data_IF_572408058398
#
_entry.id   IF_572408058398
#
_cell.length_a   1.000
_cell.length_b   1.000
_cell.length_c   1.000
_cell.angle_alpha   90.00
_cell.angle_beta   90.00
_cell.angle_gamma   90.00
#
_symmetry.space_group_name_H-M   'P 1'
#
loop_
_entity.id
_entity.type
_entity.pdbx_description
1 polymer ?
#
# COMPACT_ATOMS: atom_id res chain seq x y z
N UNK A 1 27.09 -20.43 72.10
CA UNK A 1 26.66 -21.41 71.97
C UNK A 1 26.68 -21.58 70.62
N UNK A 2 27.54 -22.29 69.67
CA UNK A 2 27.97 -23.44 68.92
C UNK A 2 26.34 -23.72 67.82
N UNK A 3 26.42 -24.29 66.39
CA UNK A 3 27.85 -24.45 65.55
C UNK A 3 27.28 -25.01 64.25
N UNK A 4 28.24 -24.05 63.58
CA UNK A 4 28.33 -24.92 61.70
C UNK A 4 27.77 -25.82 61.09
N UNK A 5 27.52 -25.41 60.16
CA UNK A 5 27.88 -26.11 58.72
C UNK A 5 26.94 -26.08 57.37
N UNK A 6 27.31 -26.12 56.07
CA UNK A 6 28.19 -26.33 55.74
C UNK A 6 28.19 -26.00 53.87
N UNK A 7 29.08 -25.47 53.23
CA UNK A 7 29.21 -25.52 52.10
C UNK A 7 28.91 -26.68 51.21
N UNK A 8 27.98 -27.06 50.49
CA UNK A 8 28.32 -27.52 49.03
C UNK A 8 28.26 -26.63 47.58
N UNK A 9 29.53 -26.36 47.32
CA UNK A 9 29.48 -25.83 45.93
C UNK A 9 28.97 -27.33 44.99
N UNK A 10 28.66 -26.84 44.05
CA UNK A 10 28.14 -27.73 42.99
C UNK A 10 29.11 -27.32 41.60
N UNK A 11 30.17 -27.51 41.34
CA UNK A 11 30.91 -27.02 39.79
C UNK A 11 30.34 -27.75 39.22
N UNK A 12 30.15 -26.66 38.07
CA UNK A 12 29.47 -26.91 36.40
C UNK A 12 30.62 -27.72 35.68
N UNK A 13 29.70 -28.54 34.95
CA UNK A 13 31.34 -29.41 34.26
C UNK A 13 31.63 -28.22 33.12
N UNK A 14 33.06 -28.33 32.64
CA UNK A 14 33.91 -27.71 31.51
C UNK A 14 33.72 -28.26 30.11
N UNK A 15 33.81 -27.36 29.13
CA UNK A 15 33.41 -27.21 27.97
C UNK A 15 34.21 -28.49 27.19
N UNK A 16 35.04 -29.02 28.02
CA UNK A 16 35.85 -30.78 26.91
C UNK A 16 35.39 -31.60 27.46
N UNK A 17 34.23 -31.91 28.17
CA UNK A 17 33.84 -33.36 28.19
C UNK A 17 32.77 -33.92 27.15
N UNK A 18 32.41 -33.21 25.86
CA UNK A 18 31.78 -33.28 24.40
C UNK A 18 32.17 -33.89 23.72
N UNK A 19 33.53 -34.45 23.72
CA UNK A 19 34.54 -34.72 22.75
C UNK A 19 35.02 -36.09 22.89
N UNK A 20 34.08 -37.28 22.53
CA UNK A 20 34.17 -38.88 22.58
C UNK A 20 33.55 -39.59 22.77
N UNK A 21 32.30 -39.61 21.49
CA UNK A 21 31.64 -40.78 21.29
C UNK A 21 31.02 -41.11 20.22
N UNK A 22 31.08 -42.03 19.71
CA UNK A 22 30.43 -42.68 18.18
C UNK A 22 31.30 -42.18 16.78
N UNK A 23 32.46 -42.96 16.25
CA UNK A 23 32.75 -43.98 15.02
C UNK A 23 31.55 -45.02 15.40
N UNK A 24 30.79 -44.93 14.62
CA UNK A 24 30.24 -46.02 13.93
C UNK A 24 29.52 -45.63 12.08
N UNK A 25 30.56 -46.36 11.78
CA UNK A 25 30.56 -46.46 10.01
C UNK A 25 28.98 -47.26 9.27
N UNK A 26 28.77 -46.09 8.33
CA UNK A 26 27.64 -46.99 7.30
C UNK A 26 28.07 -46.54 6.01
N UNK A 27 28.21 -46.98 5.36
CA UNK A 27 28.08 -47.45 3.44
C UNK A 27 26.93 -46.99 3.30
N UNK A 28 26.69 -45.88 2.76
CA UNK A 28 25.29 -45.53 2.21
C UNK A 28 25.36 -44.36 1.46
N UNK A 29 25.27 -44.50 0.02
CA UNK A 29 24.80 -44.32 -1.14
C UNK A 29 25.12 -42.40 -1.36
N UNK A 30 26.16 -42.24 -2.69
CA UNK A 30 26.04 -40.60 -2.47
C UNK A 30 24.63 -40.22 -3.61
N UNK A 31 23.50 -39.75 -2.97
CA UNK A 31 22.65 -39.38 -4.04
C UNK A 31 23.13 -37.84 -5.15
N UNK A 32 23.38 -38.03 -6.26
CA UNK A 32 23.24 -37.11 -6.93
C UNK A 32 22.54 -35.40 -6.23
N UNK A 33 23.70 -34.90 -6.47
CA UNK A 33 23.33 -33.15 -5.64
C UNK A 33 22.20 -32.76 -7.24
N UNK A 34 21.44 -32.64 -7.04
CA UNK A 34 19.86 -32.36 -7.85
C UNK A 34 20.53 -30.40 -7.85
N UNK A 35 20.87 -30.17 -8.89
CA UNK A 35 20.80 -28.95 -9.40
C UNK A 35 19.49 -27.95 -9.27
N UNK A 36 19.82 -27.20 -7.80
CA UNK A 36 18.74 -26.39 -7.67
C UNK A 36 18.11 -25.08 -8.56
N UNK A 37 18.91 -25.07 -10.07
CA UNK A 37 18.30 -24.57 -10.62
C UNK A 37 17.00 -24.46 -11.58
N UNK A 38 16.34 -25.93 -11.39
CA UNK A 38 14.91 -26.00 -12.00
C UNK A 38 13.83 -25.01 -11.36
N UNK A 39 13.58 -24.92 -9.86
CA UNK A 39 12.78 -24.46 -9.30
C UNK A 39 12.36 -22.83 -9.67
N UNK A 40 12.51 -22.40 -10.60
CA UNK A 40 12.15 -21.43 -11.05
C UNK A 40 11.14 -20.85 -12.04
N UNK A 41 10.28 -22.10 -12.37
CA UNK A 41 9.07 -21.43 -13.46
C UNK A 41 7.80 -21.91 -13.07
N UNK A 42 7.21 -22.04 -11.71
CA UNK A 42 5.97 -21.74 -12.03
C UNK A 42 5.08 -20.23 -11.89
N UNK A 43 4.98 -20.42 -12.95
CA UNK A 43 4.18 -18.60 -13.64
C UNK A 43 3.38 -17.88 -12.15
N UNK A 44 4.36 -17.06 -11.65
CA UNK A 44 3.59 -16.25 -10.74
C UNK A 44 1.56 -16.10 -10.78
N UNK A 45 0.96 -16.59 -10.68
CA UNK A 45 -1.16 -16.74 -11.00
C UNK A 45 -1.03 -15.14 -10.93
N UNK A 46 -1.17 -14.37 -11.85
CA UNK A 46 -1.42 -13.23 -12.23
C UNK A 46 -2.87 -12.94 -11.18
N UNK A 47 -2.38 -11.52 -10.25
CA UNK A 47 -3.42 -11.00 -9.34
C UNK A 47 -4.37 -11.03 -9.75
N UNK A 48 -5.70 -11.25 -9.32
CA UNK A 48 -7.04 -10.49 -9.90
C UNK A 48 -7.18 -9.14 -9.56
N UNK A 49 -8.03 -8.68 -10.77
CA UNK A 49 -8.10 -6.96 -10.54
C UNK A 49 -9.49 -7.05 -9.58
N UNK A 50 -9.41 -5.59 -8.89
CA UNK A 50 -10.17 -5.84 -7.58
C UNK A 50 -11.04 -4.28 -8.31
N UNK A 51 -12.34 -4.17 -8.49
CA UNK A 51 -12.29 -2.48 -8.65
C UNK A 51 -12.86 -1.88 -7.25
N UNK A 52 -12.63 -0.85 -6.60
CA UNK A 52 -12.94 -0.18 -5.58
C UNK A 52 -13.11 1.00 -5.37
N UNK A 53 -13.60 1.60 -4.48
CA UNK A 53 -13.78 3.26 -4.23
C UNK A 53 -12.98 4.11 -3.67
N UNK A 54 -12.37 4.95 -4.12
CA UNK A 54 -12.12 6.30 -3.33
C UNK A 54 -13.06 6.79 -3.19
N UNK A 55 -13.27 7.56 -1.71
CA UNK A 55 -14.21 8.23 -1.32
C UNK A 55 -14.04 9.86 -1.52
N UNK A 56 -13.71 10.49 -2.75
CA UNK A 56 -13.82 11.60 -3.68
C UNK A 56 -15.05 12.26 -3.48
N UNK A 57 -15.14 12.33 -4.86
CA UNK A 57 -16.39 13.20 -5.47
C UNK A 57 -17.54 12.36 -5.28
N UNK A 58 -17.40 11.04 -5.58
CA UNK A 58 -18.55 9.86 -5.40
C UNK A 58 -19.06 9.07 -4.51
N UNK A 59 -18.44 9.79 -2.79
CA UNK A 59 -17.97 9.17 -1.97
C UNK A 59 -17.99 10.04 -0.74
N UNK A 60 -17.26 11.27 -1.05
CA UNK A 60 -17.59 12.43 0.42
C UNK A 60 -18.39 12.79 1.08
N UNK A 61 -19.98 12.57 0.53
CA UNK A 61 -21.36 12.78 1.63
C UNK A 61 -22.13 11.74 2.39
N UNK A 62 -21.41 10.33 1.91
CA UNK A 62 -22.03 9.21 2.43
C UNK A 62 -21.76 9.10 3.94
N UNK A 63 -22.36 8.56 4.62
CA UNK A 63 -22.31 7.91 6.07
C UNK A 63 -21.51 6.69 5.73
N UNK A 64 -20.83 5.76 6.60
CA UNK A 64 -19.97 4.67 6.36
C UNK A 64 -21.08 3.69 5.96
N UNK A 65 -22.19 3.55 6.20
CA UNK A 65 -23.39 2.61 6.46
C UNK A 65 -23.91 2.48 5.12
N UNK A 66 -23.92 4.13 4.66
CA UNK A 66 -24.43 4.60 2.96
C UNK A 66 -23.44 3.96 2.10
N UNK A 67 -22.28 3.91 1.97
CA UNK A 67 -20.99 3.81 1.66
C UNK A 67 -20.97 2.54 1.40
N UNK A 68 -20.80 1.50 2.50
CA UNK A 68 -21.18 0.14 2.04
C UNK A 68 -21.91 -0.51 1.64
N UNK A 69 -23.42 0.21 1.42
CA UNK A 69 -24.64 -0.05 0.64
C UNK A 69 -24.72 0.08 -0.44
N UNK A 70 -24.19 1.33 -0.92
CA UNK A 70 -23.71 1.49 -2.07
C UNK A 70 -22.77 0.53 -3.05
N UNK A 71 -21.83 0.67 -2.76
CA UNK A 71 -20.84 -0.02 -2.87
C UNK A 71 -20.92 -1.77 -2.92
N UNK A 72 -21.90 -2.15 -2.14
CA UNK A 72 -22.64 -3.39 -2.56
C UNK A 72 -23.50 -3.73 -3.58
N UNK A 73 -24.15 -2.46 -3.81
CA UNK A 73 -25.22 -2.68 -4.82
C UNK A 73 -24.63 -2.52 -6.17
N UNK A 74 -23.49 -1.87 -6.03
CA UNK A 74 -22.62 -1.30 -7.54
C UNK A 74 -21.69 -2.17 -7.41
N UNK A 75 -21.67 -3.51 -6.97
CA UNK A 75 -20.63 -4.31 -6.77
C UNK A 75 -18.76 -3.81 -6.86
N UNK A 76 -18.43 -2.50 -6.35
CA UNK A 76 -17.62 -2.31 -5.39
C UNK A 76 -16.92 -3.07 -4.90
N UNK A 77 -15.95 -3.95 -4.90
CA UNK A 77 -15.62 -4.80 -3.58
C UNK A 77 -14.64 -4.11 -2.71
N UNK A 78 -14.58 -3.08 -2.83
CA UNK A 78 -13.74 -2.55 -1.38
C UNK A 78 -13.60 -0.77 -1.56
N UNK A 79 -13.13 -0.31 -0.59
CA UNK A 79 -13.43 1.36 -0.47
C UNK A 79 -12.09 1.91 0.33
N UNK A 80 -11.27 2.99 -0.43
CA UNK A 80 -10.13 3.25 0.06
C UNK A 80 -11.31 4.82 1.20
N UNK A 81 -11.12 5.16 2.49
CA UNK A 81 -11.74 6.17 2.89
C UNK A 81 -10.51 7.55 3.17
N UNK A 82 -11.16 8.39 1.95
CA UNK A 82 -10.00 9.69 2.28
C UNK A 82 -10.28 10.54 4.29
N UNK A 83 -9.68 11.28 4.24
CA UNK A 83 -9.89 12.02 5.72
C UNK A 83 -10.91 12.96 5.20
N UNK A 84 -11.60 13.61 6.33
CA UNK A 84 -12.27 14.53 6.70
C UNK A 84 -13.67 14.14 5.95
N UNK A 85 -13.56 12.98 5.16
CA UNK A 85 -15.39 12.90 4.55
C UNK A 85 -16.32 12.48 5.85
N UNK A 86 -17.63 12.73 5.36
CA UNK A 86 -18.67 12.28 6.15
C UNK A 86 -18.73 10.71 6.98
N UNK A 87 -18.25 9.85 6.08
CA UNK A 87 -18.14 8.53 6.96
C UNK A 87 -17.05 8.42 8.35
N UNK A 88 -16.36 9.54 8.71
CA UNK A 88 -15.62 10.16 9.86
C UNK A 88 -15.17 9.01 10.57
N UNK A 89 -14.54 8.17 9.43
CA UNK A 89 -13.33 7.30 9.98
C UNK A 89 -12.04 8.38 10.16
N UNK A 90 -11.53 8.67 11.40
CA UNK A 90 -10.52 9.26 11.54
C UNK A 90 -9.40 8.72 12.77
N UNK A 91 -8.17 9.13 12.98
CA UNK A 91 -7.62 8.82 14.27
C UNK A 91 -7.83 9.50 15.12
N UNK A 92 -8.95 10.31 15.35
CA UNK A 92 -9.45 11.24 16.28
C UNK A 92 -10.28 10.36 17.09
N UNK A 93 -10.62 9.14 16.40
CA UNK A 93 -11.84 8.51 16.82
C UNK A 93 -11.67 7.48 18.03
N UNK A 94 -12.90 7.66 18.97
CA UNK A 94 -12.28 6.82 20.53
C UNK A 94 -12.69 5.14 19.78
N UNK A 95 -12.25 4.76 21.18
CA UNK A 95 -12.03 3.08 21.23
C UNK A 95 -13.28 2.43 20.58
N UNK A 96 -14.80 2.95 20.96
CA UNK A 96 -16.39 2.44 20.61
C UNK A 96 -16.64 2.60 19.64
N UNK A 97 -15.83 3.30 18.56
CA UNK A 97 -16.44 4.11 17.73
C UNK A 97 -15.95 3.41 16.65
N UNK A 98 -14.62 2.95 16.79
CA UNK A 98 -13.57 2.29 16.30
C UNK A 98 -14.04 0.50 16.24
N UNK A 99 -14.17 0.49 17.29
CA UNK A 99 -14.94 -1.01 17.34
C UNK A 99 -16.25 -1.19 16.63
N UNK A 100 -16.87 0.07 16.52
CA UNK A 100 -18.44 0.17 15.84
C UNK A 100 -18.13 0.05 14.40
N UNK A 101 -17.03 0.75 13.59
CA UNK A 101 -16.90 0.64 12.58
C UNK A 101 -15.61 -0.80 11.77
N UNK A 102 -14.92 -1.07 12.77
CA UNK A 102 -14.79 -2.51 12.75
C UNK A 102 -15.48 -3.35 12.41
N UNK A 103 -16.67 -3.99 13.17
CA UNK A 103 -17.88 -4.55 13.15
C UNK A 103 -18.49 -4.47 11.40
N UNK A 104 -18.35 -3.09 11.43
CA UNK A 104 -19.46 -2.69 10.15
C UNK A 104 -18.44 -3.08 8.87
N UNK A 105 -17.37 -3.07 8.77
CA UNK A 105 -16.55 -3.61 7.85
C UNK A 105 -16.70 -5.04 7.95
N UNK A 106 -16.43 -5.60 8.73
CA UNK A 106 -16.34 -7.48 9.00
C UNK A 106 -17.85 -7.87 8.71
N UNK A 107 -19.03 -7.43 8.94
CA UNK A 107 -20.37 -7.97 8.77
C UNK A 107 -20.66 -7.16 7.19
N UNK A 108 -19.64 -6.57 6.16
CA UNK A 108 -20.00 -6.89 4.64
C UNK A 108 -18.89 -6.91 4.31
N UNK A 109 -19.39 -7.24 2.37
CA UNK A 109 -18.72 -7.66 1.70
C UNK A 109 -17.76 -6.92 1.13
N UNK A 110 -18.01 -5.71 1.23
CA UNK A 110 -16.82 -4.98 1.11
C UNK A 110 -15.77 -4.51 1.96
N UNK A 111 -14.53 -4.63 1.38
CA UNK A 111 -13.45 -4.68 2.44
C UNK A 111 -12.85 -3.33 2.33
N UNK A 112 -12.28 -2.81 3.72
CA UNK A 112 -11.54 -1.72 4.01
C UNK A 112 -9.98 -2.06 3.37
N UNK A 113 -10.14 -1.29 2.12
CA UNK A 113 -8.84 -1.52 1.27
C UNK A 113 -7.34 -0.78 1.89
N UNK A 114 -8.01 0.94 2.55
CA UNK A 114 -6.97 1.38 3.18
C UNK A 114 -7.54 2.99 3.86
N UNK A 115 -6.72 4.05 3.72
CA UNK A 115 -7.10 4.77 4.51
C UNK A 115 -6.43 5.92 3.91
N UNK A 116 -7.17 6.47 3.00
CA UNK A 116 -6.42 7.82 2.02
C UNK A 116 -5.99 9.25 2.87
N UNK A 117 -4.77 9.71 3.41
CA UNK A 117 -4.73 10.65 3.98
C UNK A 117 -4.45 11.98 3.27
N UNK A 118 -4.24 12.72 3.81
CA UNK A 118 -3.46 14.13 3.02
C UNK A 118 -1.98 14.23 3.51
N UNK A 119 -1.44 13.44 4.43
CA UNK A 119 0.12 13.94 4.81
C UNK A 119 1.13 13.90 3.61
N UNK A 120 1.81 14.82 3.78
CA UNK A 120 2.61 15.34 2.74
C UNK A 120 3.99 15.84 3.33
N UNK A 121 5.27 15.18 2.43
CA UNK A 121 6.37 15.60 3.44
C UNK A 121 7.33 16.51 2.61
N UNK A 122 6.99 16.93 1.87
CA UNK A 122 7.84 17.99 0.69
C UNK A 122 7.81 19.64 1.77
N UNK A 123 7.44 19.84 2.72
CA UNK A 123 7.41 21.25 3.76
C UNK A 123 8.61 21.25 3.79
N UNK A 124 8.81 22.83 3.63
CA UNK A 124 10.28 23.22 4.08
C UNK A 124 10.68 23.47 5.49
N UNK A 125 9.69 23.72 6.33
CA UNK A 125 10.10 23.68 7.99
C UNK A 125 9.92 22.14 8.34
N UNK A 126 10.91 21.88 8.86
CA UNK A 126 10.91 20.29 9.57
C UNK A 126 9.96 19.70 10.85
N UNK A 127 9.22 20.52 11.75
CA UNK A 127 8.30 20.50 12.75
C UNK A 127 6.96 19.99 11.54
N UNK A 128 6.74 20.58 10.30
CA UNK A 128 5.72 20.17 9.49
C UNK A 128 5.52 18.75 9.14
N UNK A 129 6.63 18.48 8.39
CA UNK A 129 7.39 17.01 8.27
C UNK A 129 7.26 16.29 8.91
N UNK A 130 7.67 16.47 10.53
CA UNK A 130 7.44 15.38 11.92
C UNK A 130 5.80 15.38 11.98
N UNK A 131 5.24 16.67 11.66
CA UNK A 131 3.86 16.22 12.41
C UNK A 131 3.15 15.31 11.64
N UNK A 132 3.61 15.54 10.35
CA UNK A 132 3.07 14.89 9.28
C UNK A 132 3.37 13.40 9.17
N UNK A 133 4.28 13.04 9.58
CA UNK A 133 5.31 11.39 9.97
C UNK A 133 3.89 11.09 11.03
N UNK A 134 4.14 12.15 11.81
CA UNK A 134 3.85 11.48 13.29
C UNK A 134 1.48 11.01 13.17
N UNK A 135 1.13 12.00 12.18
CA UNK A 135 -0.29 11.39 11.88
C UNK A 135 -0.48 10.69 10.65
N UNK A 136 0.69 10.24 9.65
CA UNK A 136 1.09 8.85 9.08
C UNK A 136 0.91 7.73 10.02
N UNK A 137 2.11 7.54 11.49
CA UNK A 137 1.71 6.70 11.94
C UNK A 137 0.20 6.44 12.52
N UNK A 138 -0.12 7.37 13.26
CA UNK A 138 -1.87 7.50 13.45
C UNK A 138 -2.96 6.96 12.61
N UNK A 139 -2.69 6.96 10.93
CA UNK A 139 -3.77 6.51 10.30
C UNK A 139 -3.10 5.24 9.79
N UNK A 140 -1.72 4.40 10.08
CA UNK A 140 -1.23 3.39 9.75
C UNK A 140 -2.11 2.38 11.05
N UNK A 141 -2.22 3.10 12.31
CA UNK A 141 -2.16 2.47 13.35
C UNK A 141 -4.23 2.12 13.31
N UNK A 142 -4.91 2.98 12.94
CA UNK A 142 -6.26 3.24 12.79
C UNK A 142 -6.24 2.26 11.64
N UNK A 143 -6.14 2.10 10.32
CA UNK A 143 -5.94 0.91 9.32
C UNK A 143 -6.10 -0.08 9.66
N UNK A 144 -4.70 -0.33 10.05
CA UNK A 144 -4.66 -1.95 10.89
C UNK A 144 -5.47 -2.66 11.99
N UNK A 145 -6.04 -1.42 12.53
CA UNK A 145 -7.15 -1.74 13.85
C UNK A 145 -8.74 -2.17 13.06
N UNK A 146 -8.73 -1.55 12.36
CA UNK A 146 -9.90 -1.45 11.55
C UNK A 146 -9.84 -2.43 10.23
N UNK A 147 -9.02 -3.22 9.99
CA UNK A 147 -8.83 -4.53 8.89
C UNK A 147 -7.81 -3.81 7.25
N UNK A 148 -7.56 -2.84 7.59
CA UNK A 148 -7.62 -2.29 6.42
C UNK A 148 -6.01 -2.96 6.02
N UNK A 149 -5.25 -2.14 5.17
CA UNK A 149 -4.15 -2.79 4.60
C UNK A 149 -3.27 -1.89 3.94
N UNK A 150 -3.14 -0.65 4.24
CA UNK A 150 -2.37 0.33 3.83
C UNK A 150 -2.84 1.81 3.93
N UNK A 151 -1.84 2.98 3.97
CA UNK A 151 -2.45 4.05 3.95
C UNK A 151 -1.86 5.18 2.65
N UNK A 152 -2.58 5.52 2.24
CA UNK A 152 -2.07 6.88 1.15
C UNK A 152 -1.64 7.70 1.59
N UNK A 153 -0.66 8.18 0.97
CA UNK A 153 0.41 9.61 1.16
C UNK A 153 0.26 10.31 -0.14
N UNK A 154 0.87 11.47 -0.42
CA UNK A 154 1.06 12.64 -1.17
C UNK A 154 2.44 13.35 -1.36
N UNK A 155 3.60 13.04 -2.38
CA UNK A 155 4.52 13.91 -2.39
C UNK A 155 4.00 15.55 -2.15
N UNK A 156 3.22 16.18 -3.09
CA UNK A 156 2.41 17.11 -3.17
C UNK A 156 3.26 18.32 -3.64
N UNK A 157 4.06 18.77 -3.84
CA UNK A 157 4.82 19.89 -4.39
C UNK A 157 6.61 19.95 -4.28
N UNK A 158 6.96 20.73 -4.89
CA UNK A 158 8.50 21.08 -4.95
C UNK A 158 8.08 22.89 -4.31
N UNK A 159 8.93 22.96 -3.14
CA UNK A 159 9.34 24.29 -3.29
C UNK A 159 10.29 24.59 -3.87
N UNK A 160 9.58 26.07 -4.25
CA UNK A 160 10.94 26.68 -5.53
C UNK A 160 12.25 27.17 -4.40
N UNK A 161 12.15 27.71 -3.22
CA UNK A 161 12.99 27.88 -2.19
C UNK A 161 14.07 26.96 -1.65
N UNK A 162 14.24 25.65 -2.60
CA UNK A 162 14.60 24.02 -1.82
C UNK A 162 14.68 23.66 -3.33
N UNK A 163 16.32 23.34 -3.26
CA UNK A 163 16.67 22.91 -4.45
C UNK A 163 15.39 21.43 -4.99
N UNK A 164 15.55 20.87 -5.90
CA UNK A 164 14.29 19.79 -6.65
C UNK A 164 14.86 18.50 -5.27
N UNK A 165 15.93 17.67 -6.04
CA UNK A 165 16.82 16.69 -5.33
C UNK A 165 16.96 16.77 -3.66
N UNK A 166 16.77 17.85 -3.20
CA UNK A 166 16.65 17.56 -1.85
C UNK A 166 15.19 17.58 -1.44
N UNK A 167 14.10 18.30 -1.80
CA UNK A 167 13.20 17.69 -1.42
C UNK A 167 12.85 16.42 -1.89
N UNK A 168 12.86 15.93 -2.74
CA UNK A 168 12.68 14.71 -3.11
C UNK A 168 13.50 13.31 -2.05
N UNK A 169 14.80 13.84 -1.82
CA UNK A 169 15.41 13.20 -0.94
C UNK A 169 15.02 13.01 0.41
N UNK A 170 14.23 14.31 1.23
CA UNK A 170 13.35 14.47 1.92
C UNK A 170 12.15 13.76 2.35
N UNK A 171 11.37 13.59 1.01
CA UNK A 171 10.29 12.71 0.75
C UNK A 171 10.62 11.52 1.50
N UNK A 172 11.63 11.12 0.45
CA UNK A 172 12.08 9.43 0.02
C UNK A 172 12.74 9.47 2.07
N UNK A 173 13.22 9.93 2.56
CA UNK A 173 13.58 9.35 3.69
C UNK A 173 12.43 9.58 4.54
N UNK A 174 11.60 9.95 4.54
CA UNK A 174 10.21 10.63 5.14
C UNK A 174 9.40 8.94 5.13
N UNK A 175 9.21 8.74 3.66
CA UNK A 175 8.91 7.41 3.62
C UNK A 175 9.13 6.26 4.30
N UNK A 176 11.06 6.60 4.25
CA UNK A 176 11.29 5.40 5.03
C UNK A 176 10.98 5.41 6.25
N UNK A 177 10.90 6.34 6.96
CA UNK A 177 10.39 6.19 8.23
C UNK A 177 9.16 5.25 8.88
N UNK A 178 8.03 6.09 8.13
CA UNK A 178 6.58 5.42 7.99
C UNK A 178 6.69 4.01 7.48
N UNK A 179 7.40 3.62 6.25
CA UNK A 179 7.67 2.51 5.59
C UNK A 179 7.99 1.51 6.85
N UNK A 180 8.90 2.02 7.73
CA UNK A 180 9.48 0.47 8.78
C UNK A 180 8.13 0.85 9.77
N UNK A 181 7.59 1.71 9.95
CA UNK A 181 6.43 1.79 11.22
C UNK A 181 5.28 0.63 10.36
N UNK A 182 4.93 0.97 9.42
CA UNK A 182 3.93 0.33 8.51
C UNK A 182 4.47 -1.14 8.79
N UNK A 183 5.47 -1.71 8.42
CA UNK A 183 5.91 -2.68 8.50
C UNK A 183 5.53 -3.84 10.23
N UNK A 184 5.50 -2.64 10.87
CA UNK A 184 5.49 -3.81 12.33
C UNK A 184 4.04 -3.75 11.86
N UNK A 185 3.14 -3.34 11.84
CA UNK A 185 1.41 -3.12 11.80
C UNK A 185 1.32 -4.06 10.08
N UNK A 186 2.02 -4.82 8.92
CA UNK A 186 1.72 -5.40 8.27
C UNK A 186 0.80 -4.44 7.38
N UNK A 187 1.34 -3.03 7.23
CA UNK A 187 0.55 -2.20 6.23
C UNK A 187 1.33 -1.76 5.14
N UNK A 188 0.64 -1.03 3.70
CA UNK A 188 1.37 -0.18 3.16
C UNK A 188 1.93 1.05 3.01
N UNK A 189 2.48 1.70 2.73
CA UNK A 189 2.44 3.27 2.52
C UNK A 189 2.62 3.55 1.10
N UNK A 190 1.51 3.78 0.19
CA UNK A 190 1.31 4.32 -0.93
C UNK A 190 1.27 5.28 -1.86
N UNK A 191 2.44 5.83 -2.01
CA UNK A 191 2.80 6.85 -2.31
C UNK A 191 1.99 7.50 -3.66
N UNK A 192 1.09 8.01 -3.70
CA UNK A 192 0.40 8.81 -5.20
C UNK A 192 0.97 9.49 -5.92
N UNK A 193 1.11 9.28 -7.21
CA UNK A 193 1.53 9.97 -8.15
C UNK A 193 1.05 11.46 -8.50
N UNK A 194 1.07 12.14 -7.67
CA UNK A 194 0.36 13.30 -7.61
C UNK A 194 1.11 14.56 -7.04
N UNK A 195 1.15 16.15 -7.40
CA UNK A 195 1.41 17.24 -7.21
C UNK A 195 2.03 17.50 -7.99
N UNK A 196 2.26 18.75 -8.41
CA UNK A 196 3.03 19.92 -9.41
C UNK A 196 4.25 19.68 -9.25
N UNK A 197 5.45 18.65 -10.30
CA UNK A 197 6.44 18.17 -10.33
C UNK A 197 7.10 17.07 -9.95
N UNK A 198 6.10 16.83 -8.53
CA UNK A 198 6.45 15.65 -8.02
C UNK A 198 5.94 14.83 -8.53
N UNK A 199 3.99 14.51 -9.46
CA UNK A 199 3.53 13.82 -10.28
C UNK A 199 4.52 13.66 -11.80
N UNK A 200 5.91 14.08 -12.05
CA UNK A 200 6.20 13.88 -12.87
C UNK A 200 7.58 12.36 -12.53
N UNK A 201 7.31 11.10 -13.49
CA UNK A 201 7.54 9.95 -13.36
C UNK A 201 9.38 9.86 -12.68
N UNK A 202 10.07 10.61 -13.41
CA UNK A 202 11.44 10.62 -13.29
C UNK A 202 11.76 11.26 -11.80
N UNK A 203 10.96 12.10 -11.11
CA UNK A 203 11.05 12.46 -9.47
C UNK A 203 10.23 11.32 -8.80
N UNK A 204 8.94 11.05 -9.09
CA UNK A 204 8.40 9.90 -8.42
C UNK A 204 9.41 8.40 -8.53
N UNK A 205 9.85 8.38 -9.47
CA UNK A 205 11.17 7.30 -9.21
C UNK A 205 12.69 7.59 -8.13
N UNK A 206 12.64 8.71 -8.67
CA UNK A 206 13.99 9.37 -7.58
C UNK A 206 13.14 9.15 -5.80
N UNK A 207 12.10 9.18 -6.13
CA UNK A 207 11.70 9.46 -4.42
C UNK A 207 11.23 7.78 -3.85
N UNK A 208 10.68 7.07 -4.38
CA UNK A 208 10.79 5.46 -4.73
C UNK A 208 12.60 4.70 -4.20
N UNK A 209 13.24 5.53 -5.59
CA UNK A 209 14.62 5.01 -4.44
C UNK A 209 15.21 5.54 -3.53
N UNK A 210 14.96 6.45 -2.61
CA UNK A 210 15.56 6.99 -1.47
C UNK A 210 15.21 6.30 -0.49
N UNK A 211 13.46 5.56 -1.15
CA UNK A 211 12.93 5.34 0.30
C UNK A 211 13.01 3.74 0.13
N UNK A 212 13.32 3.45 -0.60
CA UNK A 212 14.53 1.74 -0.64
C UNK A 212 13.35 1.10 0.06
N UNK A 213 12.16 0.71 0.67
CA UNK A 213 11.63 0.09 1.50
C UNK A 213 10.32 -0.99 0.86
N UNK A 214 10.31 -2.30 1.35
CA UNK A 214 9.16 -2.87 0.70
C UNK A 214 7.46 -2.55 1.28
N UNK A 215 7.45 -1.70 2.15
CA UNK A 215 6.14 -1.40 2.70
C UNK A 215 5.62 -0.06 1.93
N UNK A 216 6.24 0.28 0.95
CA UNK A 216 6.17 1.93 0.51
C UNK A 216 6.19 1.30 -1.01
N UNK A 217 5.12 1.39 -1.43
CA UNK A 217 4.23 1.33 -2.55
C UNK A 217 3.82 2.50 -3.85
N UNK A 218 3.77 2.56 -4.92
CA UNK A 218 2.85 3.12 -5.84
C UNK A 218 1.70 3.24 -5.65
N UNK A 219 0.96 4.36 -5.81
CA UNK A 219 -0.31 4.25 -5.77
C UNK A 219 -0.15 5.17 -7.37
N UNK A 220 -0.76 4.28 -8.44
CA UNK A 220 -0.38 4.93 -9.92
C UNK A 220 -2.13 5.67 -9.91
N UNK A 221 -2.08 6.93 -10.26
CA UNK A 221 -3.05 8.12 -10.42
C UNK A 221 -3.85 8.17 -11.76
N UNK A 222 -3.29 7.65 -13.25
CA UNK A 222 -3.64 7.80 -13.80
C UNK A 222 -3.82 9.10 -14.55
N UNK A 223 -2.50 9.92 -14.24
CA UNK A 223 -2.75 11.54 -14.85
C UNK A 223 -2.15 11.80 -15.88
N UNK A 224 -2.45 12.65 -16.79
CA UNK A 224 -2.46 13.24 -18.23
C UNK A 224 -0.62 13.35 -18.13
N UNK A 225 0.04 13.29 -17.43
CA UNK A 225 1.55 13.51 -17.05
C UNK A 225 2.02 12.31 -17.60
N UNK A 226 1.05 11.03 -17.21
CA UNK A 226 1.88 9.60 -17.57
C UNK A 226 1.97 9.56 -18.97
N UNK A 227 1.43 10.63 -19.99
CA UNK A 227 1.20 10.22 -21.57
C UNK A 227 2.41 10.91 -22.15
N UNK A 228 3.24 12.00 -21.20
CA UNK A 228 3.96 13.03 -21.61
C UNK A 228 5.61 12.40 -21.90
N UNK A 229 6.32 13.22 -22.64
CA UNK A 229 7.58 12.78 -22.95
C UNK A 229 8.09 11.23 -23.40
N UNK A 230 8.36 10.09 -22.88
CA UNK A 230 8.50 8.95 -23.32
C UNK A 230 6.89 7.96 -23.72
N UNK A 231 5.99 8.90 -23.18
CA UNK A 231 4.56 7.54 -23.06
C UNK A 231 4.35 6.93 -22.36
N UNK A 232 3.48 6.64 -22.34
CA UNK A 232 2.82 5.97 -21.58
C UNK A 232 3.68 4.37 -21.07
N UNK A 233 3.90 3.66 -21.88
CA UNK A 233 4.07 2.88 -21.58
C UNK A 233 5.87 2.40 -20.95
N UNK A 234 6.69 3.58 -21.20
CA UNK A 234 7.78 3.69 -20.75
C UNK A 234 7.58 4.46 -18.86
N UNK A 235 6.94 5.10 -18.76
CA UNK A 235 6.23 5.79 -17.79
C UNK A 235 5.64 5.02 -16.76
N UNK A 236 4.90 3.89 -17.36
CA UNK A 236 4.25 2.94 -16.50
C UNK A 236 5.54 1.98 -16.00
N UNK A 237 6.38 1.56 -16.74
CA UNK A 237 7.57 0.47 -16.72
C UNK A 237 8.38 1.28 -15.55
N UNK A 238 8.67 2.38 -15.70
CA UNK A 238 9.70 2.88 -14.93
C UNK A 238 9.06 2.98 -13.53
N UNK A 239 8.08 2.73 -12.66
CA UNK A 239 7.47 3.05 -11.80
C UNK A 239 6.87 1.30 -11.20
N UNK A 240 6.76 0.45 -12.12
CA UNK A 240 5.69 -0.78 -12.14
C UNK A 240 6.26 -1.50 -11.19
N UNK A 241 7.95 -1.56 -10.50
CA UNK A 241 8.56 -2.52 -9.75
C UNK A 241 8.04 -2.15 -8.22
N UNK A 242 7.52 -0.66 -7.95
CA UNK A 242 7.03 -0.15 -6.84
C UNK A 242 5.54 -0.35 -7.00
N UNK A 243 4.92 -0.75 -8.00
CA UNK A 243 2.85 -0.94 -8.05
C UNK A 243 2.29 -1.19 -6.57
N UNK A 244 1.75 -0.83 -6.12
CA UNK A 244 0.65 -1.12 -5.21
C UNK A 244 -0.63 -1.21 -5.02
N UNK A 245 -1.37 0.02 -5.54
CA UNK A 245 -2.60 0.49 -6.04
C UNK A 245 -2.44 1.25 -7.27
N UNK A 246 -4.07 1.25 -7.86
CA UNK A 246 -4.25 2.39 -9.15
C UNK A 246 -5.17 3.03 -8.65
N UNK A 247 -5.38 4.17 -8.78
CA UNK A 247 -6.59 5.09 -8.80
C UNK A 247 -6.93 5.34 -10.42
N UNK A 248 -8.00 4.87 -10.98
CA UNK A 248 -8.70 4.81 -12.27
C UNK A 248 -9.55 6.10 -11.72
N UNK A 249 -9.66 6.88 -13.01
CA UNK A 249 -10.94 7.69 -13.01
C UNK A 249 -12.35 6.98 -13.86
N UNK A 250 -13.34 7.94 -14.04
CA UNK A 250 -14.51 7.85 -14.89
C UNK A 250 -14.04 6.75 -15.83
N UNK A 251 -14.07 5.33 -16.37
CA UNK A 251 -13.86 4.22 -17.21
C UNK A 251 -15.22 4.65 -18.51
N UNK A 252 -16.57 5.04 -18.17
CA UNK A 252 -17.00 5.27 -19.28
C UNK A 252 -16.71 5.97 -20.70
N UNK A 253 -17.24 5.95 -21.89
CA UNK A 253 -16.67 5.99 -22.68
C UNK A 253 -16.94 7.67 -22.81
N UNK A 254 -15.96 8.30 -23.45
CA UNK A 254 -16.08 10.08 -23.36
C UNK A 254 -15.70 10.79 -22.50
N UNK A 255 -15.43 10.42 -21.26
CA UNK A 255 -15.20 10.61 -19.76
C UNK A 255 -13.53 11.54 -19.29
N UNK A 256 -12.94 10.40 -19.50
CA UNK A 256 -11.68 10.66 -19.68
C UNK A 256 -11.04 9.94 -20.63
N UNK A 257 -9.77 10.75 -21.38
CA UNK A 257 -9.37 10.37 -22.07
C UNK A 257 -8.13 10.00 -21.38
N UNK A 258 -7.61 7.97 -21.50
CA UNK A 258 -6.26 7.58 -21.08
C UNK A 258 -6.32 6.38 -21.64
N UNK A 259 -5.16 5.61 -22.07
CA UNK A 259 -5.07 4.42 -22.48
C UNK A 259 -5.64 3.07 -21.83
N UNK A 260 -6.74 3.32 -21.19
CA UNK A 260 -7.20 1.90 -20.54
C UNK A 260 -6.96 0.96 -21.00
N UNK A 261 -7.12 0.25 -22.19
CA UNK A 261 -6.78 -0.97 -22.28
C UNK A 261 -4.99 -1.87 -22.33
N UNK A 262 -4.43 -0.69 -22.64
CA UNK A 262 -2.76 -0.62 -22.49
C UNK A 262 -2.88 -0.64 -20.69
N UNK A 263 -3.10 0.46 -20.00
CA UNK A 263 -3.46 0.22 -18.60
C UNK A 263 -3.56 -0.85 -18.17
N UNK A 264 -4.93 -2.01 -18.04
CA UNK A 264 -5.51 -3.07 -17.74
C UNK A 264 -4.63 -4.23 -18.77
N UNK A 265 -4.04 -4.04 -19.43
CA UNK A 265 -2.97 -5.27 -20.15
C UNK A 265 -1.43 -5.24 -19.32
N UNK A 266 -1.37 -4.16 -18.76
CA UNK A 266 0.06 -4.56 -17.96
C UNK A 266 -0.54 -4.77 -16.56
N UNK A 267 -1.22 -3.82 -15.53
CA UNK A 267 -1.83 -4.45 -14.50
C UNK A 267 -2.23 -6.18 -14.58
N UNK A 268 -2.66 -7.09 -15.23
CA UNK A 268 -3.20 -8.23 -15.62
C UNK A 268 -1.60 -9.18 -15.81
N UNK A 269 -0.47 -8.66 -16.30
CA UNK A 269 0.77 -8.93 -16.18
C UNK A 269 1.64 -8.14 -14.95
N UNK A 270 0.95 -7.45 -14.33
CA UNK A 270 2.20 -7.01 -13.06
C UNK A 270 2.63 -7.93 -12.35
N UNK A 271 3.90 -7.97 -12.51
CA UNK A 271 4.87 -8.72 -11.27
C UNK A 271 5.55 -8.58 -9.82
N UNK A 272 4.71 -6.87 -9.81
CA UNK A 272 5.24 -6.16 -8.49
C UNK A 272 4.66 -6.86 -7.36
N UNK A 273 5.59 -7.15 -6.26
CA UNK A 273 5.59 -7.76 -5.01
C UNK A 273 4.13 -6.89 -3.69
N UNK A 274 4.30 -5.67 -4.34
CA UNK A 274 3.65 -4.97 -3.82
C UNK A 274 2.00 -4.92 -4.35
N UNK A 275 1.54 -5.40 -5.64
CA UNK A 275 0.43 -4.68 -6.35
C UNK A 275 -0.99 -5.86 -5.51
N UNK A 276 -1.86 -5.27 -5.11
CA UNK A 276 -3.05 -5.76 -4.39
C UNK A 276 -3.99 -6.51 -5.39
N UNK A 277 -4.18 -6.14 -6.34
CA UNK A 277 -5.00 -5.98 -7.74
C UNK A 277 -5.63 -4.98 -7.42
N UNK A 278 -5.94 -4.05 -6.52
CA UNK A 278 -6.72 -2.79 -6.29
C UNK A 278 -6.99 -1.84 -7.20
N UNK A 279 -7.85 -1.34 -8.16
CA UNK A 279 -8.33 -0.66 -8.98
C UNK A 279 -9.12 0.33 -8.77
N UNK A 280 -8.97 1.02 -7.85
CA UNK A 280 -9.85 2.52 -6.96
C UNK A 280 -9.92 3.34 -7.77
N UNK A 281 -11.80 3.77 -8.19
CA UNK A 281 -12.20 4.55 -8.75
C UNK A 281 -12.27 6.03 -7.99
N UNK A 282 -11.47 7.18 -8.41
CA UNK A 282 -10.93 8.19 -7.60
C UNK A 282 -11.61 9.30 -8.99
N UNK A 283 -12.54 9.97 -9.22
CA UNK A 283 -12.92 11.28 -10.00
C UNK A 283 -13.37 12.52 -9.24
N UNK A 284 -12.95 13.31 -9.92
CA UNK A 284 -13.28 14.83 -9.75
C UNK A 284 -14.68 15.75 -10.35
N UNK A 285 -15.31 14.79 -11.05
CA UNK A 285 -16.50 14.93 -11.49
C UNK A 285 -17.77 14.35 -10.68
N UNK A 286 -18.77 15.08 -10.34
CA UNK A 286 -20.04 14.40 -9.61
C UNK A 286 -21.11 14.09 -10.42
N UNK A 287 -21.14 12.78 -10.73
CA UNK A 287 -22.62 12.33 -11.93
C UNK A 287 -23.71 12.70 -11.48
N UNK A 288 -24.62 13.13 -11.97
CA UNK A 288 -26.25 13.27 -11.40
C UNK A 288 -26.58 11.99 -11.20
N UNK A 289 -26.60 11.24 -11.18
CA UNK A 289 -27.37 9.99 -10.74
C UNK A 289 -25.64 8.91 -10.24
N UNK A 290 -25.14 8.96 -9.54
CA UNK A 290 -23.71 8.99 -8.67
C UNK A 290 -23.55 6.90 -8.75
N UNK A 291 -24.74 6.30 -8.22
CA UNK A 291 -25.09 4.96 -8.00
C UNK A 291 -25.26 4.08 -9.59
N UNK A 292 -26.04 5.00 -10.69
CA UNK A 292 -25.48 4.38 -12.18
C UNK A 292 -24.41 4.12 -12.83
N UNK A 293 -24.03 6.06 -12.23
CA UNK A 293 -22.51 5.79 -12.81
C UNK A 293 -21.27 4.90 -12.74
N UNK A 294 -21.80 4.33 -11.49
CA UNK A 294 -21.13 3.08 -10.89
C UNK A 294 -21.38 1.82 -11.37
N UNK A 295 -22.71 1.42 -11.58
CA UNK A 295 -22.86 0.34 -12.22
C UNK A 295 -22.20 0.41 -13.62
N UNK A 296 -22.28 1.63 -14.66
CA UNK A 296 -21.78 1.35 -15.68
C UNK A 296 -20.17 1.17 -15.87
N UNK A 297 -19.89 1.68 -15.04
CA UNK A 297 -17.92 1.60 -14.29
C UNK A 297 -17.71 0.44 -14.22
N UNK A 298 -18.60 -0.09 -13.00
CA UNK A 298 -18.17 -1.64 -12.85
C UNK A 298 -18.71 -2.35 -14.39
N UNK A 299 -19.49 -2.44 -15.15
CA UNK A 299 -19.47 -3.19 -16.35
C UNK A 299 -18.21 -3.01 -17.59
N UNK A 300 -17.56 -1.55 -17.61
CA UNK A 300 -16.68 -1.07 -18.16
C UNK A 300 -15.29 -1.54 -17.61
N UNK A 301 -15.23 -2.01 -16.51
CA UNK A 301 -14.19 -3.17 -15.33
C UNK A 301 -14.28 -3.74 -15.48
N UNK A 302 -15.42 -4.30 -16.09
CA UNK A 302 -15.25 -6.20 -16.08
C UNK A 302 -15.01 -6.66 -17.80
N UNK A 303 -15.12 -5.86 -18.46
CA UNK A 303 -14.45 -5.91 -20.14
C UNK A 303 -13.40 -5.75 -19.80
N UNK A 304 -12.75 -4.63 -19.31
CA UNK A 304 -10.97 -4.31 -19.41
C UNK A 304 -10.48 -5.54 -18.70
N UNK A 305 -10.81 -6.31 -17.79
CA UNK A 305 -9.94 -7.00 -16.39
C UNK A 305 -10.28 -8.03 -16.75
N UNK A 306 -11.18 -8.61 -18.04
CA UNK A 306 -11.32 -10.49 -18.22
C UNK A 306 -9.98 -10.57 -19.30
#
# INVERSE_FOLDING_TARGET
MLEFNATESRSQPSRRDFLNLAIASSLGTIAPIWDSHEARAAGSAAVPLKLGLVTYQWGKDLSLVDLLDVCKRTHYAGVELRSTHRHGIEPSMNAAQRSEAKKRFADSPVALVGLGSACEYHAVSPSVVEKNIDETKAFIDLSAELGGSGVKVRPNGLPSEVPVEKTLEQIGKSLQIVGRYAAKANQQIRLEVHGKGTQEIPNMKRIMEVADHPNVVVCWNCNPTDLIGPGFDANFDALAPWLGTVHIHDLRPGKVDYPWPALFKKLKASEAKGFTGWCLMEDGATPPDIPAAMLENHSVFESLSS
#
